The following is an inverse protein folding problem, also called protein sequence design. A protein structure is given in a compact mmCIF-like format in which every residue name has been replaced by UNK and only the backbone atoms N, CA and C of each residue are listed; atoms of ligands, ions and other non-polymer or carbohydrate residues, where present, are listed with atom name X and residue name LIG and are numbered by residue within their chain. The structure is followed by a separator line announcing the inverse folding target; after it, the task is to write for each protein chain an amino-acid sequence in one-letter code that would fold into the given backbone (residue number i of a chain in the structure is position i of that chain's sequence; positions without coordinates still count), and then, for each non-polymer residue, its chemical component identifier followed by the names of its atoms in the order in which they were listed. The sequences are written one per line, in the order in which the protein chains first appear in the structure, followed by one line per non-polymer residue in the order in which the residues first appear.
data_IF_025290401363
#
_entry.id   IF_025290401363
#
_cell.length_a   1.000
_cell.length_b   1.000
_cell.length_c   1.000
_cell.angle_alpha   90.00
_cell.angle_beta   90.00
_cell.angle_gamma   90.00
#
_symmetry.space_group_name_H-M   'P 1'
#
loop_
_entity.id
_entity.type
_entity.pdbx_description
1 polymer ?
#
# COMPACT_ATOMS: atom_id res chain seq x y z
N UNK A 1 47.36 44.92 -16.07
CA UNK A 1 46.27 43.56 -14.62
C UNK A 1 45.53 44.24 -14.36
N UNK A 2 43.79 43.57 -14.68
CA UNK A 2 42.78 44.14 -13.36
C UNK A 2 42.81 43.40 -12.74
N UNK A 3 42.78 43.31 -11.19
CA UNK A 3 42.74 42.11 -10.00
C UNK A 3 41.48 42.14 -9.96
N UNK A 4 41.03 40.96 -10.11
CA UNK A 4 39.57 40.72 -9.53
C UNK A 4 39.89 40.71 -7.59
N UNK A 5 39.07 41.58 -7.02
CA UNK A 5 38.85 41.60 -5.35
C UNK A 5 37.58 40.48 -5.71
N UNK A 6 38.16 39.06 -5.24
CA UNK A 6 37.39 38.04 -4.85
C UNK A 6 36.32 38.65 -3.46
N UNK A 7 34.79 38.88 -3.94
CA UNK A 7 34.61 39.58 -2.31
C UNK A 7 33.82 38.39 -1.64
N UNK A 8 34.66 37.65 -0.61
CA UNK A 8 34.21 36.38 -0.25
C UNK A 8 33.25 36.27 1.32
N UNK A 9 31.99 36.91 1.22
CA UNK A 9 30.55 36.95 1.57
C UNK A 9 30.59 35.50 2.50
N UNK A 10 30.88 35.73 3.32
CA UNK A 10 30.95 33.75 4.04
C UNK A 10 29.33 33.74 4.89
N UNK A 11 29.07 32.56 4.63
CA UNK A 11 27.08 32.49 5.07
C UNK A 11 27.71 32.45 6.84
N UNK A 12 26.85 33.05 7.21
CA UNK A 12 26.91 33.21 8.99
C UNK A 12 26.18 32.21 9.50
N UNK A 13 26.35 31.73 10.68
CA UNK A 13 25.81 30.64 11.31
C UNK A 13 24.95 30.87 11.84
N UNK A 14 24.13 32.15 11.90
CA UNK A 14 23.20 32.74 12.17
C UNK A 14 22.31 31.99 11.13
N UNK A 15 22.49 32.49 9.97
CA UNK A 15 21.59 32.06 8.56
C UNK A 15 21.69 30.70 8.83
N UNK A 16 22.41 30.02 8.87
CA UNK A 16 22.13 28.80 8.51
C UNK A 16 21.25 27.70 10.56
N UNK A 17 21.35 28.69 11.14
CA UNK A 17 20.56 27.97 12.57
C UNK A 17 18.81 28.13 12.47
N UNK A 18 18.61 29.67 11.93
CA UNK A 18 17.16 29.99 11.55
C UNK A 18 16.46 28.92 10.13
N UNK A 19 17.44 28.91 9.08
CA UNK A 19 17.00 27.34 8.18
C UNK A 19 16.60 26.22 9.25
N UNK A 20 17.42 25.28 9.41
CA UNK A 20 17.36 24.43 9.93
C UNK A 20 16.18 24.41 11.11
N UNK A 21 15.86 25.61 12.10
CA UNK A 21 14.69 25.82 12.60
C UNK A 21 13.51 25.59 11.89
N UNK A 22 12.99 26.49 11.28
CA UNK A 22 12.49 26.29 10.18
C UNK A 22 12.00 24.75 9.71
N UNK A 23 13.12 24.57 9.12
CA UNK A 23 13.13 23.15 8.37
C UNK A 23 12.45 22.08 9.67
N UNK A 24 13.34 22.07 10.90
CA UNK A 24 12.34 21.21 11.66
C UNK A 24 11.22 21.31 12.21
N UNK A 25 10.50 22.27 12.05
CA UNK A 25 9.08 22.81 12.30
C UNK A 25 8.23 22.10 11.02
N UNK A 26 8.89 22.57 9.97
CA UNK A 26 8.30 21.95 8.97
C UNK A 26 8.00 20.44 8.64
N UNK A 27 9.28 19.84 8.68
CA UNK A 27 9.66 18.13 9.35
C UNK A 27 8.47 17.61 10.09
N UNK A 28 8.32 18.41 11.48
CA UNK A 28 6.92 17.91 12.46
C UNK A 28 5.89 17.73 12.13
N UNK A 29 5.45 18.08 10.80
CA UNK A 29 4.13 18.25 11.06
C UNK A 29 4.09 17.75 9.26
N UNK A 30 5.16 17.54 8.52
CA UNK A 30 5.30 16.99 7.20
C UNK A 30 5.56 15.37 7.04
N UNK A 31 6.51 14.98 8.35
CA UNK A 31 6.35 13.03 8.42
C UNK A 31 5.19 12.38 8.72
N UNK A 32 4.35 13.03 9.67
CA UNK A 32 2.91 12.30 9.86
C UNK A 32 2.05 12.38 8.82
N UNK A 33 1.91 13.40 8.44
CA UNK A 33 0.96 14.01 6.92
C UNK A 33 1.19 12.90 5.73
N UNK A 34 2.42 12.65 5.83
CA UNK A 34 3.16 12.08 4.47
C UNK A 34 2.99 10.69 5.18
N UNK A 35 3.42 10.12 6.09
CA UNK A 35 3.27 8.67 6.29
C UNK A 35 1.63 8.10 6.16
N UNK A 36 0.71 9.33 6.41
CA UNK A 36 -0.88 9.09 6.80
C UNK A 36 -1.30 9.06 5.66
N UNK A 37 -0.68 9.71 4.60
CA UNK A 37 -1.48 9.71 2.99
C UNK A 37 -0.96 8.38 2.31
N UNK A 38 0.57 8.16 1.97
CA UNK A 38 0.80 6.84 1.82
C UNK A 38 0.68 5.66 2.18
N UNK A 39 0.11 5.67 3.93
CA UNK A 39 -0.41 4.11 4.22
C UNK A 39 -2.13 4.45 3.73
N UNK A 40 -2.64 6.10 3.56
CA UNK A 40 -3.83 5.64 3.31
C UNK A 40 -3.71 5.34 1.42
N UNK A 41 -3.08 5.38 0.56
CA UNK A 41 -3.03 5.33 -0.56
C UNK A 41 -2.23 3.52 -1.10
N UNK A 42 -1.80 2.74 0.45
CA UNK A 42 -1.61 1.37 0.31
C UNK A 42 -3.20 0.82 0.41
N UNK A 43 -3.42 1.28 1.31
CA UNK A 43 -4.57 0.82 2.14
C UNK A 43 -6.20 0.86 0.66
N UNK A 44 -6.01 2.06 0.15
CA UNK A 44 -6.53 1.94 -1.17
C UNK A 44 -6.54 0.92 -2.22
N UNK A 45 -5.01 0.62 -2.97
CA UNK A 45 -4.69 0.13 -3.94
C UNK A 45 -4.72 -1.68 -2.71
N UNK A 46 -4.55 -1.80 -1.81
CA UNK A 46 -4.85 -3.26 -1.43
C UNK A 46 -6.25 -3.36 -1.49
N UNK A 47 -7.01 -2.28 -1.32
CA UNK A 47 -8.92 -2.91 -1.52
C UNK A 47 -9.07 -2.86 -2.87
N UNK A 48 -8.47 -1.98 -3.40
CA UNK A 48 -8.36 -2.16 -5.44
C UNK A 48 -8.44 -3.49 -5.88
N UNK A 49 -7.04 -4.28 -5.20
CA UNK A 49 -6.24 -5.45 -5.58
C UNK A 49 -7.10 -6.67 -5.05
N UNK A 50 -7.96 -6.82 -3.83
CA UNK A 50 -8.75 -7.68 -3.40
C UNK A 50 -10.37 -7.49 -4.13
N UNK A 51 -10.72 -6.32 -4.69
CA UNK A 51 -11.80 -6.19 -6.04
C UNK A 51 -11.89 -7.01 -6.78
N UNK A 52 -10.34 -6.99 -7.53
CA UNK A 52 -9.38 -7.73 -8.35
C UNK A 52 -10.00 -8.98 -8.41
N UNK A 53 -9.30 -9.67 -7.56
CA UNK A 53 -9.05 -10.79 -7.49
C UNK A 53 -10.47 -11.48 -6.50
N UNK A 54 -11.59 -11.09 -6.06
CA UNK A 54 -12.67 -11.17 -6.07
C UNK A 54 -13.79 -11.23 -7.27
N UNK A 55 -13.49 -10.37 -8.12
CA UNK A 55 -13.93 -10.50 -9.51
C UNK A 55 -13.01 -11.56 -10.29
N UNK A 56 -12.24 -11.78 -10.11
CA UNK A 56 -11.50 -13.22 -10.51
C UNK A 56 -12.02 -14.61 -10.02
N UNK A 57 -12.50 -14.81 -8.97
CA UNK A 57 -12.64 -15.86 -8.47
C UNK A 57 -13.99 -15.87 -8.35
N UNK A 58 -14.94 -15.02 -8.83
CA UNK A 58 -16.32 -14.99 -9.31
C UNK A 58 -16.27 -15.44 -10.57
N UNK A 59 -15.42 -14.83 -11.41
CA UNK A 59 -16.04 -15.14 -12.79
C UNK A 59 -15.31 -16.81 -13.09
N UNK A 60 -13.94 -17.16 -12.55
CA UNK A 60 -14.04 -19.09 -12.11
C UNK A 60 -15.13 -19.62 -11.57
N UNK A 61 -15.33 -18.96 -10.63
CA UNK A 61 -16.99 -20.31 -10.39
C UNK A 61 -18.10 -20.00 -11.17
N UNK A 62 -18.19 -19.08 -11.79
CA UNK A 62 -19.25 -19.05 -12.69
C UNK A 62 -19.44 -19.12 -13.84
N UNK A 63 -17.71 -19.97 -14.65
CA UNK A 63 -17.90 -20.77 -15.76
C UNK A 63 -18.14 -22.19 -15.24
N UNK A 64 -17.87 -22.84 -14.28
CA UNK A 64 -17.88 -23.85 -13.50
C UNK A 64 -18.25 -23.96 -12.55
N UNK A 65 -19.78 -23.92 -11.97
CA UNK A 65 -20.39 -24.21 -10.52
C UNK A 65 -19.97 -25.17 -9.83
N UNK A 66 -20.04 -26.13 -10.42
CA UNK A 66 -19.65 -27.30 -9.86
C UNK A 66 -18.62 -28.22 -9.68
N UNK A 67 -17.33 -27.89 -10.43
CA UNK A 67 -16.24 -27.96 -10.60
C UNK A 67 -15.44 -26.90 -9.65
N UNK A 68 -15.66 -25.55 -9.78
CA UNK A 68 -14.90 -24.70 -9.85
C UNK A 68 -15.06 -24.09 -8.23
N UNK A 69 -15.21 -24.30 -7.41
CA UNK A 69 -15.30 -24.56 -5.86
C UNK A 69 -14.09 -24.16 -5.36
N UNK A 70 -14.19 -23.05 -4.75
CA UNK A 70 -12.55 -21.77 -3.60
C UNK A 70 -12.91 -22.81 -2.58
N UNK A 71 -13.86 -22.96 -1.28
CA UNK A 71 -13.81 -23.44 -0.59
C UNK A 71 -13.20 -25.40 -0.39
N UNK A 72 -13.31 -26.00 -1.44
CA UNK A 72 -12.72 -27.14 -2.10
C UNK A 72 -11.13 -27.20 -1.96
N UNK A 73 -10.57 -26.31 -2.74
CA UNK A 73 -9.07 -26.14 -3.09
C UNK A 73 -8.62 -25.44 -2.18
N UNK A 74 -6.96 -25.76 -2.07
CA UNK A 74 -5.96 -25.24 -1.55
C UNK A 74 -5.23 -23.80 -2.20
N UNK A 75 -4.99 -22.84 -1.48
CA UNK A 75 -4.50 -21.77 -2.19
C UNK A 75 -3.49 -21.80 -3.85
N UNK A 76 -2.77 -22.94 -3.25
CA UNK A 76 -2.00 -23.32 -4.74
C UNK A 76 -2.61 -23.94 -5.92
N UNK A 77 -3.66 -24.51 -5.42
CA UNK A 77 -4.56 -24.66 -6.34
C UNK A 77 -5.30 -23.85 -7.03
N UNK A 78 -6.21 -22.85 -6.22
CA UNK A 78 -6.79 -21.41 -6.17
C UNK A 78 -5.87 -20.38 -7.74
N UNK A 79 -4.31 -20.61 -7.14
CA UNK A 79 -3.30 -20.03 -7.89
C UNK A 79 -3.21 -20.23 -9.25
N UNK A 80 -3.52 -21.57 -9.23
CA UNK A 80 -3.29 -22.04 -10.38
C UNK A 80 -4.29 -22.31 -11.34
N UNK A 81 -5.53 -22.24 -10.48
CA UNK A 81 -6.69 -22.19 -11.52
C UNK A 81 -6.73 -20.88 -12.02
N UNK A 82 -6.94 -19.58 -11.26
CA UNK A 82 -7.11 -18.39 -11.36
C UNK A 82 -6.30 -17.84 -12.33
N UNK A 83 -4.73 -18.09 -12.11
CA UNK A 83 -3.68 -17.81 -13.06
C UNK A 83 -3.85 -18.13 -14.44
N UNK A 84 -3.39 -19.71 -14.06
CA UNK A 84 -3.27 -20.67 -15.29
C UNK A 84 -4.86 -20.58 -16.01
N UNK A 85 -6.06 -20.23 -15.36
CA UNK A 85 -7.14 -20.02 -16.19
C UNK A 85 -7.41 -19.03 -16.88
N UNK A 86 -6.37 -18.17 -16.79
CA UNK A 86 -6.40 -16.51 -17.20
C UNK A 86 -8.01 -15.71 -16.70
N UNK A 87 -8.09 -15.96 -15.59
CA UNK A 87 -9.00 -14.75 -15.00
C UNK A 87 -8.14 -13.48 -14.36
N UNK A 88 -7.05 -13.83 -13.57
CA UNK A 88 -6.08 -12.47 -13.05
C UNK A 88 -4.76 -12.99 -13.53
N UNK A 89 -3.67 -11.70 -13.85
CA UNK A 89 -2.10 -11.83 -14.56
C UNK A 89 -2.07 -12.57 -12.71
N UNK A 90 -0.36 -13.04 -13.43
CA UNK A 90 0.28 -13.79 -12.29
C UNK A 90 0.78 -12.43 -11.28
N UNK A 91 1.20 -11.46 -11.66
CA UNK A 91 1.81 -10.49 -11.30
C UNK A 91 1.08 -9.45 -10.10
N UNK A 92 -0.89 -9.12 -10.88
CA UNK A 92 -1.86 -9.14 -10.03
C UNK A 92 -2.45 -10.05 -9.14
N UNK A 93 -2.20 -11.19 -9.08
CA UNK A 93 -2.43 -12.09 -8.05
C UNK A 93 -1.51 -11.95 -6.96
N UNK A 94 -0.19 -12.32 -7.59
CA UNK A 94 1.07 -11.78 -6.31
C UNK A 94 0.98 -10.50 -5.66
N UNK A 95 0.61 -9.37 -6.33
CA UNK A 95 0.27 -7.84 -5.56
C UNK A 95 -0.52 -7.85 -4.88
N UNK A 96 -1.79 -8.38 -5.15
CA UNK A 96 -3.08 -8.84 -3.87
C UNK A 96 -2.60 -9.91 -2.59
N UNK A 97 -1.82 -10.93 -2.72
CA UNK A 97 -1.44 -11.27 -1.47
C UNK A 97 -0.62 -10.60 -0.62
N UNK A 98 0.95 -9.88 -1.75
CA UNK A 98 1.40 -9.21 -1.04
C UNK A 98 1.41 -7.75 -0.70
N UNK A 99 0.08 -7.19 -0.62
CA UNK A 99 -0.46 -6.58 -0.26
C UNK A 99 -0.27 -5.90 1.57
N UNK A 100 -0.43 -6.80 1.73
CA UNK A 100 -0.03 -6.77 3.63
C UNK A 100 -1.29 -6.45 3.88
N UNK A 101 -2.75 -7.22 3.74
CA UNK A 101 -4.24 -7.01 4.01
C UNK A 101 -4.14 -8.49 4.94
N UNK A 102 -4.69 -8.32 5.48
CA UNK A 102 -5.60 -9.34 7.07
C UNK A 102 -6.87 -8.77 6.20
N UNK A 103 -7.43 -10.65 5.72
CA UNK A 103 -8.98 -10.09 5.60
C UNK A 103 -9.96 -10.51 6.96
N UNK A 104 -10.08 -9.13 7.51
CA UNK A 104 -10.93 -9.65 8.85
C UNK A 104 -12.40 -9.20 8.68
N UNK A 105 -13.23 -10.43 8.55
CA UNK A 105 -14.49 -10.21 8.80
C UNK A 105 -15.04 -9.42 9.56
N UNK A 106 -15.83 -8.22 9.82
CA UNK A 106 -16.51 -7.66 10.52
C UNK A 106 -17.45 -7.09 9.76
N UNK A 107 -18.73 -7.64 10.98
CA UNK A 107 -20.17 -7.39 10.35
C UNK A 107 -20.70 -8.22 9.37
N UNK A 108 -19.91 -9.31 8.73
CA UNK A 108 -20.47 -9.74 7.52
C UNK A 108 -20.09 -9.05 6.58
N UNK A 109 -19.14 -7.90 6.11
CA UNK A 109 -19.00 -7.19 5.27
C UNK A 109 -16.96 -7.48 5.13
N UNK A 110 -16.60 -8.05 4.25
CA UNK A 110 -15.10 -8.20 4.16
C UNK A 110 -14.57 -6.88 3.80
N UNK A 111 -13.78 -6.22 4.55
CA UNK A 111 -12.41 -5.44 4.82
C UNK A 111 -11.45 -5.35 5.20
N UNK A 112 -10.59 -5.22 3.67
CA UNK A 112 -9.40 -5.24 3.47
C UNK A 112 -8.51 -4.42 4.49
N UNK A 113 -7.86 -4.87 5.86
CA UNK A 113 -6.73 -4.26 6.40
C UNK A 113 -5.39 -3.78 6.43
N UNK A 114 -4.82 -2.98 6.69
CA UNK A 114 -3.52 -3.08 6.38
C UNK A 114 -2.49 -4.03 7.73
N UNK A 115 -2.07 -4.81 7.75
CA UNK A 115 -1.51 -5.58 8.60
C UNK A 115 -0.92 -5.01 9.70
N UNK A 116 -0.29 -3.44 9.84
CA UNK A 116 0.66 -3.12 10.28
C UNK A 116 -0.61 -1.96 10.92
N UNK A 117 -1.84 -2.22 11.33
CA UNK A 117 -2.72 -1.27 11.63
C UNK A 117 -3.61 -1.99 13.42
N UNK A 118 -3.08 -1.25 14.09
CA UNK A 118 -3.78 -1.53 15.37
C UNK A 118 -4.65 -2.69 15.41
N UNK A 119 -4.91 -3.51 15.60
CA UNK A 119 -6.51 -4.51 15.95
C UNK A 119 -7.39 -3.45 16.94
N UNK A 120 -8.60 -3.23 16.64
CA UNK A 120 -9.40 -2.46 18.25
C UNK A 120 -9.57 -3.62 18.66
N UNK A 121 -9.01 -3.32 19.86
CA UNK A 121 -9.17 -4.28 21.22
C UNK A 121 -10.75 -4.48 21.73
N UNK A 122 -11.22 -5.25 21.08
CA UNK A 122 -12.62 -5.93 21.76
C UNK A 122 -12.78 -5.62 23.26
N UNK A 123 -14.07 -4.69 23.34
CA UNK A 123 -14.39 -4.89 24.51
C UNK A 123 -14.58 -5.77 25.65
#
# INVERSE_FOLDING_TARGET
MRKFLKNNKGFTLVELAVVVVIIGILAAIAIPVYNNVTNKAKEAAAEANARSLNAAVTMWVTADPESNDPTTKNDSEIKSALVGGGYIKADDYENALNSGVEWVQTEGRFKSKLASSPTPSNP
#
